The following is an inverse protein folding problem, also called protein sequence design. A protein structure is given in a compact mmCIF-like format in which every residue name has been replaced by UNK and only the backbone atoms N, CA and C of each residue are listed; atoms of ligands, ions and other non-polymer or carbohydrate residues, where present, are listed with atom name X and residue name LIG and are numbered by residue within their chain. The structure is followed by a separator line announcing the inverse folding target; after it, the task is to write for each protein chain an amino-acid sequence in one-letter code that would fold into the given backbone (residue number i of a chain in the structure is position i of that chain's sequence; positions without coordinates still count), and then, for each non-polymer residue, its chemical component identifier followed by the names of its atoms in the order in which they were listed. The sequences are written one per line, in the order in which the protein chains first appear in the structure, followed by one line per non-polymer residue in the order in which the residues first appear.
data_IF_111431273101
#
_entry.id   IF_111431273101
#
_cell.length_a   1.000
_cell.length_b   1.000
_cell.length_c   1.000
_cell.angle_alpha   90.00
_cell.angle_beta   90.00
_cell.angle_gamma   90.00
#
_symmetry.space_group_name_H-M   'P 1'
#
loop_
_entity.id
_entity.type
_entity.pdbx_description
1 polymer ?
#
# COMPACT_ATOMS: atom_id res chain seq x y z
N UNK A 1 14.45 31.69 21.66
CA UNK A 1 14.01 30.07 22.76
C UNK A 1 12.23 30.34 22.48
N UNK A 2 12.34 29.27 22.91
CA UNK A 2 10.32 28.85 22.78
C UNK A 2 10.25 28.90 23.93
N UNK A 3 9.01 28.65 24.12
CA UNK A 3 8.52 28.75 25.63
C UNK A 3 8.38 27.35 26.43
N UNK A 4 8.24 27.12 27.44
CA UNK A 4 8.76 25.95 28.63
C UNK A 4 7.64 24.79 28.02
N UNK A 5 6.13 25.27 27.79
CA UNK A 5 5.07 24.79 27.48
C UNK A 5 5.62 24.08 25.95
N UNK A 6 5.91 24.46 25.01
CA UNK A 6 6.33 24.08 23.49
C UNK A 6 7.15 22.64 23.73
N UNK A 7 8.21 23.11 24.43
CA UNK A 7 9.04 21.71 25.21
C UNK A 7 8.12 20.31 25.56
N UNK A 8 7.57 20.15 25.98
CA UNK A 8 6.48 19.00 26.09
C UNK A 8 6.12 18.12 25.31
N UNK A 9 5.93 19.11 24.19
CA UNK A 9 5.31 18.71 22.89
C UNK A 9 5.90 17.98 21.91
N UNK A 10 6.94 18.77 21.67
CA UNK A 10 8.01 18.35 20.15
C UNK A 10 8.99 17.62 20.68
N UNK A 11 9.29 16.89 20.29
CA UNK A 11 10.66 15.69 20.22
C UNK A 11 11.68 16.53 19.99
N UNK A 12 13.02 15.74 20.49
CA UNK A 12 14.30 16.52 20.12
C UNK A 12 14.84 16.62 18.72
N UNK A 13 13.71 15.62 17.90
CA UNK A 13 14.22 15.91 16.17
C UNK A 13 13.40 16.53 15.71
N UNK A 14 11.80 16.91 16.49
CA UNK A 14 11.48 17.73 15.72
C UNK A 14 11.80 19.29 15.86
N UNK A 15 12.17 19.62 17.18
CA UNK A 15 13.13 21.22 17.54
C UNK A 15 14.12 21.43 16.69
N UNK A 16 15.03 20.18 16.63
CA UNK A 16 16.28 20.18 15.48
C UNK A 16 15.97 20.36 14.22
N UNK A 17 15.09 19.23 13.61
CA UNK A 17 14.73 19.64 12.16
C UNK A 17 14.42 21.21 12.18
N UNK A 18 13.46 21.60 12.96
CA UNK A 18 12.32 22.75 12.97
C UNK A 18 13.81 23.80 12.81
N UNK A 19 14.70 23.86 13.51
CA UNK A 19 15.83 25.06 13.73
C UNK A 19 16.85 24.73 12.68
N UNK A 20 17.19 23.67 11.95
CA UNK A 20 17.74 23.07 10.95
C UNK A 20 17.39 23.77 9.75
N UNK A 21 15.82 23.87 9.61
CA UNK A 21 15.33 24.33 8.36
C UNK A 21 15.34 25.99 8.31
N UNK A 22 14.58 26.25 9.27
CA UNK A 22 14.52 28.14 9.81
C UNK A 22 15.90 28.74 9.52
N UNK A 23 16.96 28.26 10.34
CA UNK A 23 18.34 28.96 10.12
C UNK A 23 18.92 28.98 8.46
N UNK A 24 18.08 28.46 7.30
CA UNK A 24 18.06 28.90 6.30
C UNK A 24 17.16 30.23 5.45
N UNK A 25 16.29 30.57 6.23
CA UNK A 25 15.53 31.76 5.96
C UNK A 25 15.92 32.84 5.84
N UNK A 26 15.56 33.84 5.40
CA UNK A 26 15.68 35.34 5.21
C UNK A 26 14.82 36.44 6.42
N UNK A 27 13.44 35.25 6.87
CA UNK A 27 12.77 35.87 7.19
C UNK A 27 12.92 36.55 8.88
N UNK A 28 12.29 37.47 9.08
CA UNK A 28 12.05 37.94 10.27
C UNK A 28 12.11 37.36 11.65
N UNK A 29 12.53 37.83 12.90
CA UNK A 29 12.31 36.95 13.75
C UNK A 29 10.99 36.27 14.24
N UNK A 30 10.22 37.26 14.56
CA UNK A 30 8.29 36.83 14.48
C UNK A 30 7.94 35.49 13.44
N UNK A 31 8.28 35.88 11.95
CA UNK A 31 7.62 35.20 11.17
C UNK A 31 9.18 33.65 11.22
N UNK A 32 10.26 33.79 11.42
CA UNK A 32 10.67 32.66 11.61
C UNK A 32 10.33 31.69 13.09
N UNK A 33 10.06 32.43 14.30
CA UNK A 33 9.56 31.55 15.08
C UNK A 33 8.22 30.77 14.72
N UNK A 34 7.29 31.66 13.85
CA UNK A 34 6.28 31.01 13.99
C UNK A 34 6.31 29.75 12.40
N UNK A 35 7.40 30.17 11.40
CA UNK A 35 8.12 28.60 11.09
C UNK A 35 8.55 27.85 11.64
N UNK A 36 9.32 27.74 12.54
CA UNK A 36 9.69 26.78 13.72
C UNK A 36 9.34 25.95 14.30
N UNK A 37 7.47 26.59 14.46
CA UNK A 37 6.44 26.05 15.42
C UNK A 37 5.90 24.96 14.51
N UNK A 38 5.75 25.76 13.20
CA UNK A 38 5.08 24.90 11.89
C UNK A 38 5.55 24.13 11.53
N UNK A 39 6.95 24.00 11.24
CA UNK A 39 8.14 22.89 11.15
C UNK A 39 8.18 21.59 12.16
N UNK A 40 8.03 21.98 13.29
CA UNK A 40 8.15 21.05 14.78
C UNK A 40 6.76 20.40 14.68
N UNK A 41 5.40 20.98 14.41
CA UNK A 41 4.21 20.21 14.10
C UNK A 41 4.24 19.21 12.68
N UNK A 42 4.87 20.05 12.02
CA UNK A 42 4.87 18.99 10.49
C UNK A 42 5.52 17.67 11.12
N UNK A 43 6.44 17.41 11.48
CA UNK A 43 7.12 16.77 11.89
C UNK A 43 6.90 15.77 13.00
N UNK A 44 6.09 16.33 13.63
CA UNK A 44 5.26 15.52 14.68
C UNK A 44 4.32 14.55 14.35
N UNK A 45 3.43 15.54 13.54
CA UNK A 45 2.58 14.57 12.62
C UNK A 45 2.81 13.49 12.13
N UNK A 46 3.79 13.85 11.48
CA UNK A 46 4.61 12.41 10.66
C UNK A 46 4.91 11.24 11.08
N UNK A 47 5.51 12.16 12.84
CA UNK A 47 5.68 10.88 13.61
C UNK A 47 4.31 9.83 14.04
N UNK A 48 3.19 10.48 13.67
CA UNK A 48 1.75 9.97 14.64
C UNK A 48 1.02 9.90 12.84
N UNK A 49 1.61 9.58 11.77
CA UNK A 49 1.59 8.42 11.00
C UNK A 49 0.46 9.67 9.57
N UNK A 50 0.66 11.10 10.08
CA UNK A 50 0.27 12.06 8.91
C UNK A 50 1.31 12.32 7.49
N UNK A 51 1.05 12.42 6.64
CA UNK A 51 1.99 12.69 5.97
C UNK A 51 2.23 14.68 5.28
N UNK A 52 1.13 14.38 5.86
CA UNK A 52 1.00 16.63 5.58
C UNK A 52 0.20 16.97 7.18
N UNK A 53 0.30 18.56 6.95
CA UNK A 53 -0.73 19.41 7.88
C UNK A 53 -1.46 20.08 7.05
N UNK A 54 -2.39 20.57 7.27
CA UNK A 54 -3.53 21.44 6.91
C UNK A 54 -2.72 23.16 6.74
N UNK A 55 -2.76 24.05 6.14
CA UNK A 55 -2.32 25.39 6.62
C UNK A 55 -3.72 26.12 6.02
N UNK A 56 -3.20 27.71 6.82
CA UNK A 56 -3.81 28.82 5.99
C UNK A 56 -2.81 29.83 5.05
N UNK A 57 -3.90 30.88 4.45
CA UNK A 57 -3.00 31.37 3.29
C UNK A 57 -2.27 32.09 4.28
N UNK A 58 -1.91 32.77 5.61
CA UNK A 58 -1.05 33.15 6.08
C UNK A 58 0.40 32.60 5.96
N UNK A 59 -0.10 31.72 6.67
CA UNK A 59 1.21 30.16 6.29
C UNK A 59 1.56 29.89 5.16
N UNK A 60 1.25 29.96 4.37
CA UNK A 60 1.69 29.97 2.80
C UNK A 60 2.47 31.17 3.00
N UNK A 61 1.97 32.34 3.04
CA UNK A 61 2.52 33.42 2.52
C UNK A 61 4.18 33.31 2.42
N UNK A 62 4.11 32.86 3.86
CA UNK A 62 5.13 32.50 5.02
C UNK A 62 6.29 31.89 4.41
N UNK A 63 6.15 30.58 4.05
CA UNK A 63 6.51 29.34 3.37
C UNK A 63 7.01 29.70 2.51
N UNK A 64 6.21 30.13 1.03
CA UNK A 64 6.83 30.82 -0.45
C UNK A 64 8.20 32.40 -0.06
N UNK A 65 7.94 33.15 0.47
CA UNK A 65 8.63 34.14 1.58
C UNK A 65 10.03 33.50 1.85
N UNK A 66 9.89 31.67 2.80
CA UNK A 66 10.86 31.67 3.25
C UNK A 66 11.80 31.04 2.17
N UNK A 67 11.36 30.46 1.15
CA UNK A 67 12.28 30.28 -0.16
C UNK A 67 12.76 28.76 0.08
N UNK A 68 11.95 28.11 1.20
CA UNK A 68 11.83 26.49 1.80
C UNK A 68 11.00 25.73 0.48
N UNK A 69 9.45 26.05 0.52
CA UNK A 69 8.70 25.66 -0.01
C UNK A 69 8.18 26.18 -1.49
N UNK A 70 7.42 25.54 -2.35
CA UNK A 70 7.22 25.74 -3.32
C UNK A 70 6.13 25.52 -3.81
N UNK A 71 4.77 25.83 -4.69
CA UNK A 71 3.69 25.38 -5.55
C UNK A 71 3.64 24.65 -6.61
N UNK A 72 3.39 23.03 -6.94
CA UNK A 72 3.58 22.65 -7.66
C UNK A 72 5.14 22.18 -8.42
N UNK A 73 5.96 21.50 -7.39
CA UNK A 73 7.17 20.92 -7.79
C UNK A 73 7.32 20.40 -9.03
N UNK A 74 6.10 20.11 -9.92
CA UNK A 74 6.19 18.82 -10.81
C UNK A 74 6.70 19.74 -11.86
N UNK A 75 7.24 20.77 -12.39
CA UNK A 75 7.66 21.65 -13.42
C UNK A 75 8.89 22.30 -12.94
N UNK A 76 9.28 22.65 -11.52
CA UNK A 76 10.33 23.32 -11.58
C UNK A 76 11.51 22.36 -11.60
N UNK A 77 12.60 23.53 -12.10
CA UNK A 77 14.19 22.56 -12.32
C UNK A 77 14.62 22.93 -11.29
N UNK A 78 14.28 23.41 -10.07
CA UNK A 78 14.77 23.29 -8.37
C UNK A 78 13.84 22.49 -7.55
N UNK A 79 14.54 21.69 -6.45
CA UNK A 79 13.72 20.84 -5.93
C UNK A 79 13.89 21.60 -4.52
N UNK A 80 12.27 22.07 -3.62
CA UNK A 80 12.21 22.89 -2.36
C UNK A 80 12.06 21.51 -0.94
N UNK A 81 12.67 21.64 -0.20
CA UNK A 81 12.67 20.64 0.71
C UNK A 81 11.21 20.65 1.55
N UNK A 82 10.46 21.48 1.08
CA UNK A 82 8.46 21.22 1.37
C UNK A 82 7.85 21.56 0.31
N UNK A 83 6.63 21.49 0.57
CA UNK A 83 5.82 21.41 -0.65
C UNK A 83 4.42 21.82 -0.03
N UNK A 84 3.88 22.56 -1.28
CA UNK A 84 2.72 23.02 -0.91
C UNK A 84 1.90 22.35 -1.74
N UNK A 85 0.61 22.05 -1.68
CA UNK A 85 -0.88 21.34 -2.68
C UNK A 85 -1.69 21.26 -1.21
N UNK A 86 -2.88 22.48 -2.38
CA UNK A 86 -3.87 21.75 -2.03
C UNK A 86 -4.46 22.48 -0.36
N UNK A 87 -3.70 23.74 0.00
CA UNK A 87 -3.27 24.17 1.42
C UNK A 87 -2.98 22.74 2.65
N UNK A 88 -2.18 22.09 1.55
CA UNK A 88 -1.71 21.07 2.70
C UNK A 88 0.32 21.38 2.65
N UNK A 89 0.61 21.58 3.43
CA UNK A 89 2.21 21.41 3.35
C UNK A 89 3.01 19.78 3.78
N UNK A 90 3.57 19.95 3.29
CA UNK A 90 4.85 18.60 2.82
C UNK A 90 6.05 18.19 3.23
N UNK A 91 7.07 17.23 3.70
CA UNK A 91 8.10 16.88 3.33
C UNK A 91 8.02 17.04 2.04
N UNK A 92 8.86 17.25 1.49
CA UNK A 92 9.17 17.00 -0.98
C UNK A 92 9.13 15.42 -0.16
N UNK A 93 9.77 14.96 0.25
CA UNK A 93 10.08 13.18 0.06
C UNK A 93 8.79 12.43 -0.15
N UNK A 94 7.55 12.50 1.05
CA UNK A 94 6.69 11.67 1.12
C UNK A 94 5.64 12.35 0.01
N UNK A 95 5.50 13.80 -0.03
CA UNK A 95 4.67 14.49 -1.14
C UNK A 95 5.01 13.27 -2.68
N UNK A 96 6.25 13.44 -2.81
CA UNK A 96 6.96 12.95 -3.94
C UNK A 96 5.93 11.34 -4.05
N UNK A 97 6.20 10.62 -2.53
CA UNK A 97 5.94 9.38 -2.68
C UNK A 97 4.33 8.95 -2.86
N UNK A 98 3.62 10.09 -2.19
CA UNK A 98 2.38 10.14 -2.76
C UNK A 98 1.81 10.41 -4.20
N UNK A 99 2.10 11.37 -4.90
CA UNK A 99 2.29 11.85 -6.47
C UNK A 99 2.62 10.46 -6.93
N UNK A 100 3.37 10.61 -6.63
CA UNK A 100 4.33 9.11 -7.64
C UNK A 100 3.23 7.52 -7.87
N UNK A 101 2.64 7.23 -6.51
CA UNK A 101 1.91 6.19 -5.78
C UNK A 101 0.96 6.82 -6.71
N UNK A 102 0.41 7.59 -6.41
CA UNK A 102 -1.25 7.62 -6.80
C UNK A 102 -1.48 7.90 -8.13
N UNK A 103 -0.30 8.60 -9.15
CA UNK A 103 0.11 8.52 -10.46
C UNK A 103 0.14 7.16 -11.12
N UNK A 104 0.74 6.10 -10.65
CA UNK A 104 0.77 4.94 -11.04
C UNK A 104 0.11 3.85 -10.43
N UNK A 105 -0.87 3.94 -9.57
CA UNK A 105 -2.12 3.20 -9.26
C UNK A 105 -2.93 3.28 -10.26
N UNK A 106 -3.53 4.81 -10.66
CA UNK A 106 -4.12 5.42 -11.35
C UNK A 106 -4.37 4.32 -12.74
N UNK A 107 -2.97 4.51 -13.30
CA UNK A 107 -2.55 4.16 -14.67
C UNK A 107 -2.86 2.54 -14.21
N UNK A 108 -1.41 1.19 -13.50
CA UNK A 108 -2.28 0.39 -13.59
C UNK A 108 -3.86 -0.24 -13.17
N UNK A 109 -4.71 0.60 -12.36
CA UNK A 109 -6.59 0.20 -12.11
C UNK A 109 -7.13 0.22 -13.30
N UNK A 110 -6.66 0.89 -14.51
CA UNK A 110 -7.51 1.17 -15.52
C UNK A 110 -7.28 -0.06 -16.29
N UNK A 111 -6.13 -0.78 -16.31
CA UNK A 111 -5.68 -1.81 -17.33
C UNK A 111 -6.76 -3.02 -16.47
N UNK A 112 -7.42 -3.12 -17.38
CA UNK A 112 -8.64 -4.41 -18.15
C UNK A 112 -7.98 -5.51 -19.02
N UNK A 113 -7.89 -6.95 -18.63
CA UNK A 113 -7.54 -7.63 -19.57
C UNK A 113 -9.05 -8.77 -20.11
N UNK A 114 -9.52 -8.52 -20.61
CA UNK A 114 -10.94 -9.44 -20.75
C UNK A 114 -10.12 -10.87 -21.11
N UNK A 115 -10.87 -11.95 -20.45
CA UNK A 115 -10.42 -13.04 -20.25
C UNK A 115 -11.92 -14.02 -20.85
N UNK A 116 -11.73 -14.49 -22.06
CA UNK A 116 -13.08 -15.25 -22.49
C UNK A 116 -13.24 -16.75 -21.52
N UNK A 117 -14.86 -17.01 -21.34
CA UNK A 117 -15.05 -18.30 -20.24
C UNK A 117 -14.72 -18.11 -19.01
N UNK A 118 -14.84 -16.80 -18.36
CA UNK A 118 -14.68 -16.58 -17.12
C UNK A 118 -15.28 -17.00 -16.05
N UNK A 119 -16.63 -17.03 -16.56
CA UNK A 119 -17.66 -17.60 -15.30
C UNK A 119 -16.89 -19.05 -15.37
N UNK A 120 -17.15 -20.20 -16.23
CA UNK A 120 -17.08 -20.84 -16.46
C UNK A 120 -15.50 -21.94 -15.39
N UNK A 121 -14.59 -21.25 -15.37
CA UNK A 121 -13.82 -21.03 -14.81
C UNK A 121 -13.83 -20.70 -13.36
N UNK A 122 -14.19 -19.78 -12.90
CA UNK A 122 -15.17 -19.09 -11.78
C UNK A 122 -15.86 -20.45 -11.20
N UNK A 123 -16.49 -20.90 -11.95
CA UNK A 123 -17.63 -22.02 -11.57
C UNK A 123 -16.98 -23.39 -10.88
N UNK A 124 -16.03 -23.65 -11.57
CA UNK A 124 -15.21 -25.00 -11.49
C UNK A 124 -14.69 -24.40 -9.69
N UNK A 125 -13.93 -23.24 -10.24
CA UNK A 125 -12.77 -22.76 -8.41
C UNK A 125 -13.85 -22.11 -7.06
N UNK A 126 -14.93 -21.70 -7.57
CA UNK A 126 -15.31 -21.27 -6.63
C UNK A 126 -17.06 -21.81 -6.13
N UNK A 127 -17.25 -23.11 -7.30
CA UNK A 127 -18.70 -23.35 -7.09
C UNK A 127 -19.62 -22.56 -7.86
N UNK A 128 -21.12 -23.17 -8.10
CA UNK A 128 -21.79 -22.34 -8.40
C UNK A 128 -23.16 -21.97 -6.77
N UNK A 129 -22.81 -20.85 -6.26
CA UNK A 129 -24.34 -20.18 -6.07
C UNK A 129 -25.44 -19.53 -6.27
N UNK A 130 -26.44 -20.36 -6.12
CA UNK A 130 -27.64 -19.46 -6.87
C UNK A 130 -28.27 -18.82 -5.84
N UNK A 131 -28.24 -18.55 -4.78
CA UNK A 131 -28.80 -18.00 -3.42
C UNK A 131 -28.29 -16.54 -2.78
N UNK A 132 -26.86 -16.32 -3.08
CA UNK A 132 -26.33 -15.42 -2.86
C UNK A 132 -24.90 -14.85 -3.39
N UNK A 133 -24.85 -13.83 -2.80
CA UNK A 133 -23.30 -13.30 -3.77
C UNK A 133 -22.54 -13.76 -3.09
N UNK A 134 -21.27 -14.51 -3.86
CA UNK A 134 -20.08 -15.07 -3.12
C UNK A 134 -19.04 -13.93 -3.28
N UNK A 135 -18.91 -13.19 -2.64
CA UNK A 135 -17.73 -11.91 -2.41
C UNK A 135 -16.14 -12.88 -3.16
N UNK A 136 -16.01 -13.99 -2.83
CA UNK A 136 -14.74 -14.54 -2.92
C UNK A 136 -14.80 -14.93 -4.20
N UNK A 137 -15.77 -15.06 -5.26
CA UNK A 137 -15.85 -15.33 -6.34
C UNK A 137 -16.06 -13.83 -7.56
N UNK A 138 -16.60 -13.19 -6.45
CA UNK A 138 -16.54 -11.54 -7.23
C UNK A 138 -15.30 -11.23 -7.05
N UNK A 139 -13.95 -11.47 -6.07
CA UNK A 139 -12.83 -11.10 -5.56
C UNK A 139 -11.86 -11.27 -6.92
N UNK A 140 -11.94 -12.81 -7.13
CA UNK A 140 -11.30 -14.07 -8.47
C UNK A 140 -11.84 -13.30 -9.85
N UNK A 141 -13.12 -12.73 -9.82
CA UNK A 141 -13.35 -12.01 -11.13
C UNK A 141 -12.40 -10.30 -11.65
N UNK A 142 -12.98 -9.63 -10.34
CA UNK A 142 -11.87 -8.82 -10.51
C UNK A 142 -10.27 -8.98 -10.60
N UNK A 143 -9.77 -10.02 -9.73
CA UNK A 143 -8.04 -10.29 -10.09
C UNK A 143 -8.22 -11.06 -11.18
N UNK A 144 -8.92 -11.33 -11.57
CA UNK A 144 -8.57 -12.18 -13.23
C UNK A 144 -8.55 -11.17 -14.29
N UNK A 145 -9.48 -10.34 -14.14
CA UNK A 145 -9.69 -8.63 -15.00
C UNK A 145 -9.16 -7.63 -14.88
N UNK A 146 -7.95 -7.24 -14.06
CA UNK A 146 -7.73 -6.16 -13.52
C UNK A 146 -6.63 -6.74 -13.41
N UNK A 147 -5.40 -5.50 -13.79
CA UNK A 147 -4.17 -5.53 -13.10
C UNK A 147 -3.99 -5.12 -11.87
N UNK A 148 -4.58 -4.69 -11.41
CA UNK A 148 -4.48 -4.02 -10.11
C UNK A 148 -6.07 -4.26 -9.26
N UNK A 149 -5.91 -5.09 -8.22
CA UNK A 149 -6.93 -5.34 -7.47
C UNK A 149 -6.71 -5.66 -5.73
N UNK A 150 -7.41 -4.66 -4.92
CA UNK A 150 -7.45 -5.04 -3.52
C UNK A 150 -8.51 -6.27 -2.89
N UNK A 151 -8.65 -7.05 -2.03
CA UNK A 151 -9.10 -8.05 -1.33
C UNK A 151 -9.50 -7.49 0.20
N UNK A 152 -10.26 -6.96 0.92
CA UNK A 152 -10.23 -6.27 2.27
C UNK A 152 -11.33 -7.66 2.42
N UNK A 153 -11.23 -7.51 4.08
CA UNK A 153 -11.86 -8.63 5.10
C UNK A 153 -11.73 -8.93 6.50
N UNK A 154 -12.42 -8.70 7.24
CA UNK A 154 -12.33 -9.03 8.51
C UNK A 154 -11.20 -10.70 8.95
N UNK A 155 -10.67 -10.66 10.52
CA UNK A 155 -10.28 -12.02 10.37
C UNK A 155 -11.17 -13.43 10.17
N UNK A 156 -10.87 -14.35 9.54
CA UNK A 156 -11.30 -15.53 9.69
C UNK A 156 -12.63 -15.32 8.29
N UNK A 157 -12.22 -14.49 7.08
CA UNK A 157 -13.15 -14.25 5.84
C UNK A 157 -12.75 -15.12 4.44
N UNK A 158 -12.01 -15.99 5.17
CA UNK A 158 -11.39 -16.69 4.21
C UNK A 158 -10.07 -15.85 2.96
N UNK A 159 -9.87 -15.05 3.26
CA UNK A 159 -8.73 -14.05 2.06
C UNK A 159 -7.74 -14.68 1.64
N UNK A 160 -6.79 -15.65 2.34
CA UNK A 160 -5.71 -16.58 2.14
C UNK A 160 -6.41 -18.02 1.17
N UNK A 161 -7.46 -18.16 1.76
CA UNK A 161 -7.95 -19.39 1.19
C UNK A 161 -8.57 -18.61 -0.43
N UNK A 162 -9.06 -17.61 -0.71
CA UNK A 162 -9.75 -17.09 -1.91
C UNK A 162 -8.13 -16.63 -2.67
N UNK A 163 -7.24 -15.72 -2.40
CA UNK A 163 -5.85 -16.38 -3.04
C UNK A 163 -5.34 -17.24 -3.51
N UNK A 164 -5.70 -18.31 -2.78
CA UNK A 164 -4.97 -19.72 -3.14
C UNK A 164 -5.53 -20.24 -4.64
N UNK A 165 -7.18 -20.29 -4.49
CA UNK A 165 -7.95 -20.33 -5.59
C UNK A 165 -7.83 -18.85 -6.96
N UNK A 166 -7.55 -17.98 -6.24
CA UNK A 166 -7.13 -17.06 -7.44
C UNK A 166 -5.79 -17.23 -7.99
N UNK A 167 -4.79 -17.44 -7.41
CA UNK A 167 -3.33 -18.20 -7.64
C UNK A 167 -3.68 -19.57 -9.14
N UNK A 168 -4.17 -20.48 -8.72
CA UNK A 168 -4.77 -21.43 -9.29
C UNK A 168 -5.57 -21.30 -10.66
N UNK A 169 -6.62 -19.93 -10.66
CA UNK A 169 -7.07 -19.58 -11.35
C UNK A 169 -6.26 -18.90 -12.70
N UNK A 170 -5.39 -17.49 -11.93
CA UNK A 170 -4.69 -17.29 -13.18
C UNK A 170 -3.58 -17.45 -13.52
N UNK A 171 -3.00 -18.95 -12.60
CA UNK A 171 -1.98 -19.61 -13.57
C UNK A 171 -2.55 -20.25 -14.90
N UNK A 172 -4.02 -21.22 -14.30
CA UNK A 172 -4.80 -21.80 -15.75
C UNK A 172 -5.07 -20.75 -16.74
N UNK A 173 -5.25 -19.22 -16.51
CA UNK A 173 -5.40 -18.77 -17.81
C UNK A 173 -4.60 -18.20 -18.59
N UNK A 174 -3.49 -18.23 -18.01
CA UNK A 174 -2.19 -17.54 -18.54
C UNK A 174 -1.42 -19.01 -19.43
N UNK A 175 -1.14 -17.92 -20.93
CA UNK A 175 -0.47 -19.02 -21.87
C UNK A 175 0.66 -19.51 -21.36
N UNK A 176 1.68 -18.89 -20.52
CA UNK A 176 2.44 -19.21 -20.40
C UNK A 176 2.72 -19.11 -18.49
N UNK A 177 3.28 -20.05 -17.63
CA UNK A 177 3.45 -20.16 -16.42
C UNK A 177 3.91 -18.77 -15.85
N UNK A 178 2.64 -18.21 -14.87
CA UNK A 178 3.13 -17.05 -14.35
C UNK A 178 4.31 -17.11 -13.01
N UNK A 179 4.83 -15.81 -13.36
CA UNK A 179 6.11 -15.85 -12.68
C UNK A 179 5.63 -14.93 -11.07
N UNK A 180 4.92 -15.76 -9.99
CA UNK A 180 4.55 -15.26 -8.73
C UNK A 180 5.38 -14.88 -7.68
N UNK A 181 5.12 -13.83 -7.01
CA UNK A 181 6.15 -13.40 -5.62
C UNK A 181 4.83 -13.34 -4.68
N UNK A 182 4.84 -14.26 -3.24
CA UNK A 182 3.81 -14.00 -2.22
C UNK A 182 4.73 -12.91 -1.27
N UNK A 183 4.48 -11.88 -1.08
CA UNK A 183 4.94 -11.32 0.08
C UNK A 183 3.99 -10.21 0.71
N UNK A 184 5.06 -10.10 2.23
CA UNK A 184 4.11 -9.48 3.31
C UNK A 184 4.99 -8.43 4.18
N UNK A 185 4.68 -7.32 4.64
CA UNK A 185 5.44 -6.19 5.27
C UNK A 185 6.31 -6.76 6.57
N UNK A 186 6.21 -7.87 7.14
CA UNK A 186 6.56 -8.95 8.14
C UNK A 186 7.30 -10.20 8.15
N UNK A 187 7.90 -10.45 8.41
CA UNK A 187 8.24 -12.15 8.57
C UNK A 187 7.66 -12.95 8.97
N UNK A 188 6.81 -12.51 10.00
CA UNK A 188 5.87 -13.53 10.73
C UNK A 188 4.66 -13.56 9.81
N UNK A 189 4.54 -12.37 9.12
CA UNK A 189 2.93 -12.19 8.12
C UNK A 189 3.60 -13.39 7.42
N UNK A 190 4.62 -12.88 6.29
CA UNK A 190 5.41 -14.31 5.15
C UNK A 190 5.31 -15.50 5.84
N UNK A 191 5.77 -15.75 7.13
CA UNK A 191 5.58 -17.09 7.57
C UNK A 191 4.34 -17.76 7.50
N UNK A 192 3.53 -16.81 8.33
CA UNK A 192 2.04 -17.15 8.32
C UNK A 192 1.10 -17.62 6.78
N UNK A 193 1.23 -16.24 6.05
CA UNK A 193 0.47 -16.40 4.26
C UNK A 193 1.93 -18.07 3.85
N UNK A 194 3.00 -18.02 3.99
CA UNK A 194 3.73 -19.46 3.38
C UNK A 194 2.69 -20.41 3.82
N UNK A 195 2.75 -20.67 5.22
CA UNK A 195 1.55 -21.77 5.95
C UNK A 195 0.12 -22.00 5.19
N UNK A 196 -0.21 -20.88 5.30
CA UNK A 196 -1.66 -20.59 5.35
C UNK A 196 -1.91 -21.52 3.09
N UNK A 197 -0.93 -20.60 2.42
CA UNK A 197 -0.91 -21.06 1.27
C UNK A 197 -0.66 -22.77 1.31
N UNK A 198 -0.02 -23.52 1.63
CA UNK A 198 1.00 -24.62 1.66
C UNK A 198 -0.10 -25.47 1.92
N UNK A 199 -1.53 -25.57 3.28
CA UNK A 199 -2.31 -25.98 3.86
C UNK A 199 -3.54 -25.75 2.59
N UNK A 200 -4.35 -24.58 2.30
CA UNK A 200 -5.12 -24.81 1.04
C UNK A 200 -5.12 -25.24 -0.22
N UNK A 201 -3.41 -25.18 -0.25
CA UNK A 201 -3.30 -25.66 -2.09
C UNK A 201 -3.51 -27.16 -2.11
N UNK A 202 -3.65 -28.09 -0.88
CA UNK A 202 -4.08 -29.83 -1.15
C UNK A 202 -5.04 -29.21 -1.49
N UNK A 203 -6.16 -28.94 -1.33
CA UNK A 203 -7.80 -28.86 -1.20
C UNK A 203 -8.16 -28.05 -2.21
N UNK A 204 -7.09 -27.79 -3.33
CA UNK A 204 -7.33 -26.92 -4.57
C UNK A 204 -8.26 -27.67 -5.83
N UNK A 205 -9.15 -27.73 -6.14
CA UNK A 205 -9.92 -28.69 -7.27
C UNK A 205 -9.19 -27.99 -8.67
N UNK A 206 -8.08 -28.46 -8.69
CA UNK A 206 -7.38 -27.95 -10.06
C UNK A 206 -6.59 -29.11 -10.71
N UNK A 207 -5.58 -29.26 -11.79
CA UNK A 207 -4.93 -30.28 -12.24
C UNK A 207 -3.87 -29.86 -11.60
N UNK A 208 -2.64 -31.02 -11.38
CA UNK A 208 -1.43 -31.34 -10.53
C UNK A 208 -0.67 -30.03 -11.30
N UNK A 209 -0.27 -30.51 -12.51
CA UNK A 209 0.65 -29.11 -13.43
C UNK A 209 -0.10 -27.57 -12.66
N UNK A 210 -0.83 -26.93 -12.64
CA UNK A 210 -1.13 -25.49 -11.97
C UNK A 210 -0.76 -25.56 -10.85
N UNK A 211 -1.47 -26.90 -9.77
CA UNK A 211 -0.86 -27.12 -8.25
C UNK A 211 0.52 -26.82 -8.00
N UNK A 212 1.49 -27.57 -9.24
CA UNK A 212 3.04 -27.41 -8.81
C UNK A 212 3.33 -26.22 -9.24
N UNK A 213 2.51 -24.88 -10.14
CA UNK A 213 3.08 -23.46 -10.33
C UNK A 213 2.69 -22.77 -9.31
N UNK A 214 1.81 -23.10 -8.50
CA UNK A 214 1.62 -22.28 -7.03
C UNK A 214 2.71 -21.91 -6.28
N UNK A 215 3.51 -21.45 -5.97
CA UNK A 215 4.76 -20.71 -4.79
C UNK A 215 4.09 -20.85 -3.40
N UNK A 216 5.53 -21.73 -3.38
CA UNK A 216 5.10 -22.17 -1.50
C UNK A 216 5.86 -21.38 -0.76
N UNK A 217 6.49 -20.22 -1.09
CA UNK A 217 7.67 -19.57 -0.50
C UNK A 217 6.99 -17.86 -0.11
N UNK A 218 6.89 -17.53 0.89
CA UNK A 218 6.69 -16.02 0.83
C UNK A 218 7.64 -15.49 1.69
N UNK A 219 7.58 -13.79 1.38
CA UNK A 219 8.79 -12.89 2.33
C UNK A 219 8.35 -11.95 2.37
N UNK A 220 9.39 -11.25 2.98
CA UNK A 220 9.31 -9.78 3.39
C UNK A 220 9.20 -8.65 2.08
N UNK A 221 8.59 -8.00 2.12
CA UNK A 221 8.28 -6.64 0.95
C UNK A 221 9.77 -6.03 0.86
N UNK A 222 10.78 -6.25 1.84
CA UNK A 222 12.25 -5.46 1.99
C UNK A 222 13.22 -6.39 1.27
N UNK A 223 13.19 -7.95 1.37
CA UNK A 223 13.68 -9.15 0.84
C UNK A 223 13.45 -9.26 -0.18
N UNK A 224 11.99 -8.82 -0.86
CA UNK A 224 11.58 -9.01 -2.28
C UNK A 224 12.26 -7.54 -3.22
N UNK A 225 12.30 -6.45 -2.86
CA UNK A 225 12.54 -5.49 -3.16
C UNK A 225 13.98 -5.28 -3.21
N UNK A 226 14.82 -6.17 -2.19
CA UNK A 226 16.66 -6.64 -2.19
C UNK A 226 16.75 -5.14 -1.24
N UNK A 227 16.06 -5.45 0.10
CA UNK A 227 16.48 -4.02 1.14
C UNK A 227 18.49 -3.96 0.88
N UNK A 228 19.29 -2.71 0.66
CA UNK A 228 20.64 -2.96 0.75
C UNK A 228 20.76 -1.93 1.89
N UNK A 229 21.02 -2.70 3.73
CA UNK A 229 21.23 -1.89 4.93
C UNK A 229 23.33 -1.42 4.76
N UNK A 230 23.25 -0.73 5.16
CA UNK A 230 22.10 0.29 5.94
C UNK A 230 22.04 1.86 5.09
N UNK A 231 20.97 1.34 4.19
CA UNK A 231 20.30 2.29 2.79
C UNK A 231 18.67 2.23 3.06
N UNK A 232 18.20 3.31 2.69
CA UNK A 232 16.61 3.08 2.47
C UNK A 232 16.47 2.71 0.60
N UNK A 233 17.64 2.99 0.14
CA UNK A 233 17.19 2.05 -1.15
C UNK A 233 17.08 1.03 -1.34
N UNK A 234 16.55 0.14 -2.26
CA UNK A 234 16.64 -0.89 -3.08
C UNK A 234 17.32 -1.16 -3.90
N UNK A 235 17.53 -3.18 -4.14
CA UNK A 235 18.02 -3.09 -5.50
C UNK A 235 16.88 -2.81 -6.71
N UNK A 236 15.93 -3.04 -6.65
CA UNK A 236 14.56 -3.38 -7.43
C UNK A 236 13.91 -2.16 -7.48
N UNK A 237 14.10 -1.64 -8.39
CA UNK A 237 13.20 -0.08 -9.06
C UNK A 237 12.94 0.17 -10.35
N UNK A 238 11.95 0.75 -10.59
CA UNK A 238 11.66 1.05 -12.16
C UNK A 238 13.13 1.18 -13.44
N UNK A 239 14.14 1.17 -12.81
CA UNK A 239 15.46 0.56 -13.94
C UNK A 239 15.88 -0.51 -13.79
N UNK A 240 15.28 -1.13 -12.51
CA UNK A 240 15.90 -2.48 -12.52
C UNK A 240 14.25 -3.29 -11.83
N UNK A 241 13.73 -3.77 -12.40
CA UNK A 241 12.19 -4.12 -12.03
C UNK A 241 12.30 -5.69 -11.59
N UNK A 242 11.11 -5.90 -10.33
CA UNK A 242 10.86 -7.03 -10.31
C UNK A 242 11.02 -8.19 -11.46
N UNK A 243 11.31 -9.46 -11.67
CA UNK A 243 10.89 -10.31 -12.64
C UNK A 243 9.47 -10.87 -12.22
N UNK A 244 8.66 -10.77 -11.58
CA UNK A 244 7.17 -11.48 -11.26
C UNK A 244 6.17 -10.91 -12.38
N UNK A 245 5.63 -11.17 -12.51
CA UNK A 245 4.00 -11.17 -13.62
C UNK A 245 3.39 -10.74 -12.90
N UNK A 246 2.97 -11.66 -11.17
CA UNK A 246 2.17 -11.32 -10.27
C UNK A 246 2.70 -11.00 -9.14
N UNK A 247 2.08 -10.09 -8.08
CA UNK A 247 2.93 -9.63 -7.31
C UNK A 247 1.74 -9.72 -5.96
N UNK A 248 1.63 -10.64 -4.86
CA UNK A 248 0.73 -10.68 -4.29
C UNK A 248 1.08 -10.20 -2.89
N UNK A 249 0.38 -9.08 -1.91
CA UNK A 249 0.93 -8.30 -0.86
C UNK A 249 -0.15 -8.90 0.15
N UNK A 250 0.10 -9.60 1.02
CA UNK A 250 -0.84 -9.25 2.58
C UNK A 250 -0.42 -9.04 3.72
N UNK A 251 -1.02 -8.32 4.71
CA UNK A 251 -1.12 -7.28 5.56
C UNK A 251 -0.82 -6.19 5.00
N UNK A 252 -1.93 -5.67 3.98
CA UNK A 252 -1.35 -4.61 3.06
C UNK A 252 -2.18 -3.69 4.15
N UNK A 253 -2.60 -3.38 5.11
CA UNK A 253 -2.99 -2.35 6.13
C UNK A 253 -1.61 -1.85 6.82
N UNK A 254 -0.78 -2.60 6.94
CA UNK A 254 0.30 -2.31 7.57
C UNK A 254 1.38 -1.92 6.55
N UNK A 255 1.58 -1.62 4.69
CA UNK A 255 2.59 -1.00 4.79
C UNK A 255 2.50 0.43 4.82
N UNK A 256 3.51 1.14 4.73
CA UNK A 256 3.64 2.48 4.75
C UNK A 256 3.74 3.43 3.37
N UNK A 257 3.73 4.57 3.18
CA UNK A 257 3.74 4.94 1.62
C UNK A 257 4.51 5.01 1.20
N UNK A 258 6.19 5.16 2.22
CA UNK A 258 7.40 4.81 1.20
C UNK A 258 7.63 3.26 0.73
N UNK A 259 7.37 2.47 1.56
CA UNK A 259 7.44 1.01 0.87
C UNK A 259 6.42 1.00 0.24
N UNK A 260 5.26 0.98 -0.06
CA UNK A 260 4.14 0.88 -1.07
C UNK A 260 4.48 1.71 -2.19
N UNK A 261 4.72 2.94 -2.19
CA UNK A 261 5.84 3.67 -3.23
C UNK A 261 7.06 2.97 -3.96
N UNK A 262 7.41 2.46 -3.50
CA UNK A 262 8.85 1.84 -3.93
C UNK A 262 8.55 0.26 -4.46
N UNK A 263 7.02 -0.28 -4.27
CA UNK A 263 7.21 -1.37 -4.68
C UNK A 263 6.38 -1.07 -5.85
N UNK A 264 5.57 -0.42 -6.07
CA UNK A 264 5.09 -0.26 -7.46
C UNK A 264 5.57 0.18 -8.44
N UNK A 265 6.58 1.36 -7.72
CA UNK A 265 7.92 1.18 -8.98
C UNK A 265 8.96 0.38 -9.61
N UNK A 266 8.95 -0.66 -8.47
CA UNK A 266 9.58 -2.07 -9.02
C UNK A 266 8.92 -3.01 -9.45
N UNK A 267 7.53 -2.77 -9.96
CA UNK A 267 6.59 -3.72 -10.84
C UNK A 267 7.11 -3.60 -12.26
N UNK A 268 7.08 -4.76 -13.28
CA UNK A 268 7.46 -4.81 -14.58
C UNK A 268 6.09 -4.20 -14.88
N UNK A 269 6.33 -3.40 -16.17
CA UNK A 269 5.12 -3.04 -17.30
C UNK A 269 4.54 -4.53 -17.49
N UNK A 270 3.23 -4.38 -17.39
CA UNK A 270 1.73 -5.62 -17.32
C UNK A 270 1.68 -6.37 -16.17
N UNK A 271 2.79 -6.10 -15.45
CA UNK A 271 2.53 -7.09 -13.88
C UNK A 271 1.17 -6.88 -13.44
N UNK A 272 0.59 -7.62 -12.52
CA UNK A 272 -0.54 -7.29 -11.89
C UNK A 272 -0.04 -7.23 -10.28
N UNK A 273 -0.87 -6.59 -10.04
CA UNK A 273 -0.47 -6.62 -8.32
C UNK A 273 -1.90 -6.89 -7.07
N UNK A 274 -1.94 -7.93 -6.24
CA UNK A 274 -2.78 -7.93 -5.60
C UNK A 274 -2.88 -7.34 -4.01
N UNK A 275 -3.71 -6.66 -3.26
CA UNK A 275 -3.63 -6.23 -2.07
C UNK A 275 -4.50 -7.24 -0.89
N UNK A 276 -4.04 -8.03 -0.38
CA UNK A 276 -4.46 -8.59 0.45
C UNK A 276 -4.64 -7.94 2.09
N UNK A 277 -5.73 -6.74 2.82
CA UNK A 277 -5.82 -6.41 4.28
C UNK A 277 -7.11 -6.76 4.50
N UNK A 278 -7.03 -5.49 5.99
CA UNK A 278 -7.84 -5.51 6.48
C UNK A 278 -8.50 -3.89 7.04
N UNK A 279 -9.24 -3.29 6.28
CA UNK A 279 -9.99 -1.87 6.30
C UNK A 279 -9.83 -1.59 8.28
N UNK A 280 -10.07 -2.42 8.96
CA UNK A 280 -10.40 -2.27 10.16
C UNK A 280 -9.25 -2.80 10.64
N UNK A 281 -8.37 -2.91 10.89
CA UNK A 281 -6.93 -3.22 11.46
C UNK A 281 -6.23 -1.79 11.78
N UNK A 282 -5.40 -1.77 12.64
CA UNK A 282 -4.65 -1.25 12.41
C UNK A 282 -3.67 -0.65 11.43
N UNK A 283 -3.53 0.42 10.62
CA UNK A 283 -2.59 1.17 9.70
C UNK A 283 -1.25 1.17 10.28
N UNK A 284 -0.44 1.33 9.04
CA UNK A 284 1.42 1.08 9.20
C UNK A 284 1.62 1.99 10.91
N UNK A 285 2.66 2.00 11.45
CA UNK A 285 3.11 2.58 12.20
C UNK A 285 3.89 3.92 11.58
N UNK A 286 4.33 3.44 10.49
CA UNK A 286 4.75 4.92 9.88
C UNK A 286 3.67 5.91 8.67
N UNK A 287 4.54 6.41 8.43
CA UNK A 287 2.98 7.93 7.72
C UNK A 287 2.43 7.33 6.30
N UNK A 288 1.20 7.26 6.19
CA UNK A 288 -0.17 7.21 5.69
C UNK A 288 -0.91 5.94 5.73
N UNK A 289 -2.02 6.39 5.58
CA UNK A 289 -3.57 4.89 5.55
C UNK A 289 -3.07 4.31 3.86
N UNK A 290 -2.00 4.26 3.87
CA UNK A 290 -2.15 4.08 2.23
C UNK A 290 -3.36 3.08 1.92
N UNK A 291 -3.67 1.78 2.27
CA UNK A 291 -4.71 0.74 1.87
C UNK A 291 -5.91 1.65 2.07
N UNK A 292 -5.81 2.29 3.14
CA UNK A 292 -7.20 2.89 3.15
C UNK A 292 -7.83 3.77 2.29
N UNK A 293 -7.08 5.27 1.80
CA UNK A 293 -7.20 5.74 0.91
C UNK A 293 -6.79 5.20 -0.35
N UNK A 294 -6.60 4.00 -0.99
CA UNK A 294 -6.47 3.39 -2.24
C UNK A 294 -8.21 2.26 -2.16
N UNK A 295 -8.92 1.77 -1.43
CA UNK A 295 -9.85 1.23 -0.86
C UNK A 295 -11.05 2.74 -1.43
N UNK A 296 -10.90 3.83 -0.90
CA UNK A 296 -11.81 4.85 -1.08
C UNK A 296 -11.22 5.12 -2.42
N UNK A 297 -10.57 5.70 -2.92
CA UNK A 297 -10.07 5.79 -4.25
C UNK A 297 -10.54 5.28 -5.46
N UNK A 298 -10.26 3.40 -5.00
CA UNK A 298 -10.72 2.48 -6.15
C UNK A 298 -11.68 1.57 -5.82
N UNK A 299 -13.26 1.97 -5.78
CA UNK A 299 -13.69 0.84 -5.18
C UNK A 299 -14.25 0.09 -6.69
N UNK A 300 -14.01 0.24 -7.61
CA UNK A 300 -14.06 -0.16 -8.65
C UNK A 300 -12.95 -1.87 -8.77
N UNK A 301 -11.48 -1.39 -7.88
CA UNK A 301 -10.42 -2.76 -7.60
C UNK A 301 -10.84 -2.96 -6.31
N UNK A 302 -11.90 -2.81 -5.87
CA UNK A 302 -11.65 -3.64 -4.17
C UNK A 302 -12.78 -3.89 -4.20
N UNK A 303 -12.65 -5.15 -3.59
CA UNK A 303 -13.78 -6.25 -2.90
C UNK A 303 -13.71 -6.06 -1.68
N UNK A 304 -15.07 -6.75 -0.72
CA UNK A 304 -14.80 -6.86 0.38
C UNK A 304 -15.37 -8.11 1.17
N UNK A 305 -14.48 -8.76 1.59
CA UNK A 305 -15.13 -10.51 1.85
C UNK A 305 -16.03 -10.31 3.23
N UNK A 306 -17.66 -10.44 3.21
CA UNK A 306 -18.19 -10.29 3.56
C UNK A 306 -18.63 -11.24 5.12
N UNK A 307 -18.70 -12.09 4.81
CA UNK A 307 -19.16 -13.68 5.27
C UNK A 307 -17.84 -14.16 5.81
N UNK A 308 -17.91 -14.60 7.38
CA UNK A 308 -16.87 -14.87 7.97
C UNK A 308 -16.94 -16.55 8.82
N UNK A 309 -16.45 -17.42 8.06
CA UNK A 309 -16.48 -18.85 8.51
C UNK A 309 -15.58 -19.51 9.16
N UNK A 310 -15.09 -18.61 10.51
CA UNK A 310 -14.46 -18.76 11.26
C UNK A 310 -15.50 -18.79 12.59
N UNK A 311 -16.22 -18.03 12.43
CA UNK A 311 -17.36 -17.83 13.70
C UNK A 311 -18.47 -18.91 13.60
N UNK A 312 -19.17 -19.40 12.26
CA UNK A 312 -20.21 -20.21 12.20
C UNK A 312 -20.36 -21.53 12.49
N UNK A 313 -18.71 -22.11 12.75
CA UNK A 313 -18.58 -23.36 12.95
C UNK A 313 -18.85 -23.75 14.60
N UNK A 314 -18.43 -22.21 15.45
CA UNK A 314 -18.88 -22.13 16.49
C UNK A 314 -20.15 -22.02 17.18
N UNK A 315 -20.82 -21.22 16.43
CA UNK A 315 -22.07 -21.33 16.51
C UNK A 315 -23.16 -22.11 16.02
N UNK A 316 -23.13 -23.02 15.06
CA UNK A 316 -23.29 -24.54 14.90
C UNK A 316 -23.20 -25.22 15.74
N UNK A 317 -21.86 -25.16 16.72
CA UNK A 317 -21.49 -26.08 17.84
C UNK A 317 -22.38 -25.51 19.57
N UNK A 318 -23.14 -24.57 19.28
CA UNK A 318 -23.79 -24.23 20.20
C UNK A 318 -25.18 -24.06 20.56
N UNK A 319 -25.63 -24.54 19.29
CA UNK A 319 -27.19 -24.94 19.16
C UNK A 319 -27.61 -26.11 18.56
#
# INVERSE_FOLDING_TARGET
MLTPNEAEIFSRLDLAFASFLSQRTTLDAPRKKALETLLATLSQQQHQGHNCIEINDTYKTMLLDSGLADEHPATASQTYPLVIEQNRLYLHRYWFYEDRLAKQIKQFAHIFKPVENLDNLLDRYFGVNATETDWQREAAKIAAQQAFCIITGGPGTGKTTTICRILALLQELADESLLIALAAPTGKAAMRLQEAIALNKADIVCPDSIKAQIPQTAITLHRLLGAKPPSPYFRHDARNPLVFDLVVVDEASMVDLALMSKLVDALKPGARLILLGDKDQLASVESGAVLADLIAALPDNTVELRQSYRFDDDIKKLA
#
